data_IF_961874132651
#
_entry.id   IF_961874132651
#
_cell.length_a   1.000
_cell.length_b   1.000
_cell.length_c   1.000
_cell.angle_alpha   90.00
_cell.angle_beta   90.00
_cell.angle_gamma   90.00
#
_symmetry.space_group_name_H-M   'P 1'
#
loop_
_entity.id
_entity.type
_entity.pdbx_description
1 polymer ?
#
# COMPACT_ATOMS: atom_id res chain seq x y z
N UNK A 1 20.44 6.07 9.70
CA UNK A 1 20.64 4.55 10.27
C UNK A 1 20.72 3.81 8.94
N UNK A 2 21.41 2.63 9.54
CA UNK A 2 21.61 1.57 8.46
C UNK A 2 21.06 0.02 9.15
N UNK A 3 20.31 -0.93 8.05
CA UNK A 3 20.19 -1.96 8.70
C UNK A 3 20.76 -2.67 9.60
N UNK A 4 20.26 -3.31 10.58
CA UNK A 4 21.07 -3.81 11.53
C UNK A 4 20.79 -5.77 10.99
N UNK A 5 22.04 -6.26 11.19
CA UNK A 5 22.49 -7.70 10.47
C UNK A 5 22.00 -8.85 11.40
N UNK A 6 20.57 -9.10 11.53
CA UNK A 6 20.52 -10.05 12.37
C UNK A 6 21.03 -11.70 12.69
N UNK A 7 20.77 -12.19 11.13
CA UNK A 7 21.28 -13.91 10.45
C UNK A 7 21.49 -13.47 9.32
N UNK A 8 21.56 -12.83 8.45
CA UNK A 8 21.37 -13.07 6.69
C UNK A 8 23.08 -13.06 6.77
N UNK A 9 22.91 -13.75 5.97
CA UNK A 9 24.46 -14.14 5.53
C UNK A 9 25.13 -13.25 4.23
N UNK A 10 24.39 -12.41 4.19
CA UNK A 10 24.17 -11.18 2.91
C UNK A 10 25.20 -10.13 3.54
N UNK A 11 26.15 -9.57 3.60
CA UNK A 11 26.81 -8.02 4.31
C UNK A 11 25.89 -6.81 3.06
N UNK A 12 25.29 -6.29 3.53
CA UNK A 12 24.61 -5.33 2.48
C UNK A 12 25.70 -4.05 2.85
N UNK A 13 26.05 -3.48 1.91
CA UNK A 13 27.63 -2.54 1.70
C UNK A 13 26.86 -1.00 1.85
N UNK A 14 27.68 -0.40 2.76
CA UNK A 14 27.53 1.23 3.40
C UNK A 14 27.13 2.03 1.95
N UNK A 15 27.63 1.82 0.65
CA UNK A 15 26.71 2.64 -0.13
C UNK A 15 25.93 2.49 -0.28
N UNK A 16 24.91 1.63 -0.35
CA UNK A 16 23.59 1.43 -0.68
C UNK A 16 22.65 1.44 0.73
N UNK A 17 23.33 1.73 1.46
CA UNK A 17 22.27 2.71 2.50
C UNK A 17 22.38 4.09 2.61
N UNK A 18 23.46 4.52 2.39
CA UNK A 18 23.73 5.93 1.78
C UNK A 18 22.86 6.49 0.57
N UNK A 19 22.49 5.67 -0.42
CA UNK A 19 22.01 5.57 -1.83
C UNK A 19 20.51 5.65 -1.25
N UNK A 20 19.94 4.52 -0.05
CA UNK A 20 19.02 5.08 0.13
C UNK A 20 18.13 6.38 0.73
N UNK A 21 19.23 6.33 1.88
CA UNK A 21 18.93 7.74 2.64
C UNK A 21 18.59 8.54 1.53
N UNK A 22 19.63 8.84 0.32
CA UNK A 22 19.93 9.90 -0.31
C UNK A 22 18.36 10.16 -1.37
N UNK A 23 17.86 9.21 -1.68
CA UNK A 23 16.19 9.15 -2.03
C UNK A 23 15.12 9.35 -1.01
N UNK A 24 15.40 9.17 -0.17
CA UNK A 24 14.13 8.96 1.07
C UNK A 24 13.04 10.66 1.30
N UNK A 25 13.40 11.91 0.76
CA UNK A 25 12.45 12.76 1.27
C UNK A 25 12.20 12.87 1.90
N UNK A 26 10.25 12.47 1.84
CA UNK A 26 9.94 13.23 3.15
C UNK A 26 9.60 11.54 3.57
N UNK A 27 10.12 10.35 3.51
CA UNK A 27 10.40 9.41 4.38
C UNK A 27 11.46 8.92 4.97
N UNK A 28 11.97 10.19 5.22
CA UNK A 28 13.64 10.33 6.06
C UNK A 28 12.74 10.49 7.41
N UNK A 29 12.04 11.02 8.26
CA UNK A 29 11.55 10.46 9.34
C UNK A 29 10.93 9.44 9.51
N UNK A 30 10.10 9.06 8.86
CA UNK A 30 10.37 7.31 8.89
C UNK A 30 11.46 6.37 9.20
N UNK A 31 12.33 7.07 8.20
CA UNK A 31 13.46 5.88 8.23
C UNK A 31 14.30 5.90 9.38
N UNK A 32 14.24 7.35 9.97
CA UNK A 32 15.44 7.35 11.29
C UNK A 32 14.84 6.89 12.88
N UNK A 33 13.49 6.51 12.35
CA UNK A 33 12.32 6.16 13.62
C UNK A 33 12.09 4.39 13.73
N UNK A 34 11.68 4.43 12.39
CA UNK A 34 11.31 2.97 12.59
C UNK A 34 13.03 1.44 12.29
N UNK A 35 13.47 1.04 13.05
CA UNK A 35 14.72 -0.06 12.98
C UNK A 35 14.15 -1.07 11.90
N UNK A 36 15.11 -1.15 10.67
CA UNK A 36 15.35 -2.16 10.16
C UNK A 36 16.47 -3.66 10.42
N UNK A 37 15.84 -4.38 10.52
CA UNK A 37 16.51 -5.76 10.64
C UNK A 37 17.01 -6.51 9.33
N UNK A 38 17.98 -7.47 9.33
CA UNK A 38 18.46 -7.66 8.04
C UNK A 38 18.40 -9.56 8.35
N UNK A 39 17.42 -10.68 8.29
CA UNK A 39 17.30 -11.72 8.60
C UNK A 39 17.71 -12.73 7.40
N UNK A 40 18.29 -14.24 7.57
CA UNK A 40 17.76 -14.89 6.31
C UNK A 40 16.44 -15.27 6.29
N UNK A 41 15.93 -16.69 4.91
CA UNK A 41 15.13 -16.76 4.51
C UNK A 41 14.33 -17.64 5.87
N UNK A 42 14.64 -18.07 6.39
CA UNK A 42 14.27 -19.55 7.62
C UNK A 42 13.55 -18.12 8.25
N UNK A 43 14.21 -17.43 8.55
CA UNK A 43 13.41 -16.59 10.01
C UNK A 43 12.48 -15.29 9.06
N UNK A 44 12.42 -15.16 8.18
CA UNK A 44 11.86 -14.16 6.84
C UNK A 44 10.51 -15.00 7.37
N UNK A 45 10.40 -16.21 6.76
CA UNK A 45 9.12 -17.09 6.59
C UNK A 45 9.00 -17.64 8.15
N UNK A 46 9.07 -17.08 9.24
CA UNK A 46 8.73 -17.16 10.34
C UNK A 46 7.74 -16.01 11.23
N UNK A 47 8.88 -15.19 10.06
CA UNK A 47 8.11 -13.92 10.57
C UNK A 47 6.48 -13.57 9.88
N UNK A 48 6.75 -13.88 8.75
CA UNK A 48 5.55 -14.02 7.29
C UNK A 48 6.21 -14.71 6.49
N UNK A 49 4.88 -15.64 6.70
CA UNK A 49 4.56 -17.07 6.27
C UNK A 49 4.40 -16.33 4.77
N UNK A 50 4.91 -17.90 3.84
CA UNK A 50 4.44 -17.65 2.26
C UNK A 50 2.78 -17.34 2.53
N UNK A 51 2.35 -16.26 1.84
CA UNK A 51 1.28 -15.65 1.45
C UNK A 51 0.35 -16.34 0.14
N UNK A 52 -0.97 -16.63 0.47
CA UNK A 52 -1.53 -17.04 -0.55
C UNK A 52 -1.97 -15.25 -1.40
N UNK A 53 -2.10 -15.42 -2.50
CA UNK A 53 -2.09 -14.40 -3.59
C UNK A 53 -3.10 -14.77 -4.25
N UNK A 54 -3.90 -13.37 -5.35
CA UNK A 54 -4.78 -13.71 -6.39
C UNK A 54 -3.53 -14.42 -7.36
N UNK A 55 -4.44 -15.23 -8.54
CA UNK A 55 -3.99 -15.64 -9.68
C UNK A 55 -4.72 -15.02 -10.90
N UNK A 56 -3.34 -14.42 -11.71
CA UNK A 56 -3.93 -13.88 -13.50
C UNK A 56 -5.34 -14.28 -13.95
N UNK A 57 -5.06 -15.95 -13.67
CA UNK A 57 -6.08 -16.65 -14.70
C UNK A 57 -7.31 -16.86 -14.12
N UNK A 58 -7.99 -17.37 -12.95
CA UNK A 58 -8.74 -16.72 -11.87
C UNK A 58 -9.29 -15.54 -11.78
N UNK A 59 -8.36 -14.62 -11.62
CA UNK A 59 -8.99 -12.60 -11.69
C UNK A 59 -9.54 -12.09 -12.36
N UNK A 60 -9.12 -12.86 -14.01
CA UNK A 60 -9.60 -12.10 -15.37
C UNK A 60 -10.71 -13.24 -15.60
N UNK A 61 -11.23 -13.91 -15.01
CA UNK A 61 -12.35 -14.64 -14.74
C UNK A 61 -13.38 -14.69 -13.65
N UNK A 62 -12.99 -13.96 -12.63
CA UNK A 62 -13.78 -13.68 -11.40
C UNK A 62 -14.03 -12.14 -11.69
N UNK A 63 -13.56 -11.33 -12.59
CA UNK A 63 -13.88 -9.81 -12.43
C UNK A 63 -14.84 -10.36 -13.45
N UNK A 64 -15.28 -10.51 -14.39
CA UNK A 64 -16.47 -11.06 -15.58
C UNK A 64 -17.95 -11.21 -14.78
N UNK A 65 -17.40 -11.78 -13.32
CA UNK A 65 -18.82 -12.59 -12.72
C UNK A 65 -18.90 -10.99 -11.62
N UNK A 66 -17.83 -10.31 -11.32
CA UNK A 66 -18.36 -9.01 -10.77
C UNK A 66 -18.98 -8.39 -11.32
N UNK A 67 -18.33 -8.09 -12.49
CA UNK A 67 -19.52 -6.97 -13.61
C UNK A 67 -20.80 -7.60 -13.61
N UNK A 68 -21.19 -8.66 -14.15
CA UNK A 68 -22.30 -9.53 -13.56
C UNK A 68 -23.08 -9.04 -13.04
N UNK A 69 -22.44 -9.22 -11.90
CA UNK A 69 -23.62 -9.07 -10.78
C UNK A 69 -23.78 -8.15 -9.75
N UNK A 70 -22.59 -6.66 -10.41
CA UNK A 70 -23.11 -5.26 -10.52
C UNK A 70 -23.99 -4.96 -11.31
N UNK A 71 -24.41 -5.32 -12.46
CA UNK A 71 -25.02 -4.95 -13.74
C UNK A 71 -26.65 -5.45 -13.28
N UNK A 72 -26.63 -6.78 -12.88
CA UNK A 72 -27.65 -7.49 -12.45
C UNK A 72 -28.40 -6.61 -11.25
N UNK A 73 -27.17 -5.97 -10.15
CA UNK A 73 -27.88 -5.12 -8.90
C UNK A 73 -27.94 -3.92 -9.02
N UNK A 74 -27.60 -2.68 -10.43
CA UNK A 74 -27.91 -1.98 -10.80
C UNK A 74 -29.40 -1.62 -11.10
N UNK A 75 -30.41 -2.81 -11.80
CA UNK A 75 -31.09 -2.90 -12.14
C UNK A 75 -32.19 -3.05 -10.88
N UNK A 76 -31.85 -4.07 -9.79
CA UNK A 76 -32.87 -4.20 -8.55
C UNK A 76 -32.43 -2.76 -7.43
N UNK A 77 -31.26 -2.11 -7.47
CA UNK A 77 -30.86 -0.87 -7.29
C UNK A 77 -31.84 0.22 -6.73
N UNK A 78 -32.39 0.20 -8.25
CA UNK A 78 -33.47 1.23 -8.78
C UNK A 78 -34.84 0.80 -7.40
N UNK A 79 -35.31 -0.66 -7.13
CA UNK A 79 -36.37 -1.00 -7.08
C UNK A 79 -36.05 -0.92 -5.35
N UNK A 80 -34.79 -1.16 -4.61
CA UNK A 80 -34.97 -0.96 -3.21
C UNK A 80 -34.39 0.29 -2.42
N UNK A 81 -34.45 1.61 -2.51
CA UNK A 81 -34.45 2.29 -2.22
C UNK A 81 -34.71 2.49 -0.30
N UNK A 82 -34.99 1.57 -0.06
CA UNK A 82 -35.43 1.78 1.05
C UNK A 82 -35.01 0.94 2.55
N UNK A 83 -34.08 0.32 2.41
CA UNK A 83 -33.67 0.19 4.33
C UNK A 83 -32.29 -0.25 4.02
N UNK A 84 -31.79 0.15 4.84
CA UNK A 84 -30.99 -0.66 5.79
C UNK A 84 -28.88 -0.38 6.00
N UNK A 85 -29.12 -0.18 7.41
CA UNK A 85 -27.51 0.19 7.86
C UNK A 85 -26.95 -0.97 7.90
N UNK A 86 -26.68 -2.05 7.11
CA UNK A 86 -25.73 -3.26 6.89
C UNK A 86 -24.80 -3.04 5.79
N UNK A 87 -23.81 -3.32 5.40
CA UNK A 87 -23.09 -4.06 4.39
C UNK A 87 -23.65 -4.08 3.34
N UNK A 88 -23.09 -3.75 2.39
CA UNK A 88 -23.75 -4.49 1.09
C UNK A 88 -24.07 -5.41 1.09
N UNK A 89 -24.82 -6.61 0.56
CA UNK A 89 -24.39 -7.98 0.71
C UNK A 89 -23.74 -8.63 -0.74
N UNK A 90 -23.24 -7.13 -1.81
CA UNK A 90 -22.72 -7.27 -2.95
C UNK A 90 -21.32 -7.36 -2.40
N UNK A 91 -20.70 -6.32 -1.62
CA UNK A 91 -19.43 -5.93 -1.15
C UNK A 91 -19.30 -7.46 -0.58
N UNK A 92 -19.88 -8.26 0.02
CA UNK A 92 -19.31 -9.67 0.80
C UNK A 92 -19.16 -10.44 -0.49
N UNK A 93 -19.85 -10.84 -1.45
CA UNK A 93 -19.94 -11.41 -2.85
C UNK A 93 -18.57 -11.24 -3.70
N UNK A 94 -17.84 -9.83 -3.98
CA UNK A 94 -16.84 -9.76 -4.15
C UNK A 94 -15.89 -9.81 -3.79
N UNK A 95 -15.95 -10.38 -2.17
CA UNK A 95 -14.46 -10.37 -1.58
C UNK A 95 -15.06 -12.03 -1.55
N UNK A 96 -15.87 -12.82 -1.36
CA UNK A 96 -15.79 -14.41 -1.82
C UNK A 96 -15.35 -14.75 -3.19
N UNK A 97 -15.74 -14.12 -4.09
CA UNK A 97 -15.44 -14.22 -5.41
C UNK A 97 -14.04 -14.03 -5.90
N UNK A 98 -13.27 -13.21 -5.02
CA UNK A 98 -12.08 -12.50 -5.77
C UNK A 98 -11.42 -13.87 -4.46
N UNK A 99 -11.56 -13.92 -3.26
CA UNK A 99 -10.67 -15.20 -2.23
C UNK A 99 -10.56 -16.54 -3.34
N UNK A 100 -11.94 -17.13 -3.97
CA UNK A 100 -11.72 -17.89 -4.60
C UNK A 100 -10.42 -17.92 -5.61
N UNK A 101 -9.71 -16.72 -6.20
CA UNK A 101 -8.68 -17.00 -7.06
C UNK A 101 -7.10 -16.58 -5.79
N UNK A 102 -7.72 -16.62 -4.60
CA UNK A 102 -6.11 -17.08 -3.46
C UNK A 102 -5.13 -18.21 -3.85
N UNK A 103 -4.63 -18.40 -5.39
CA UNK A 103 -4.04 -20.00 -5.64
C UNK A 103 -2.89 -19.78 -5.64
N UNK A 104 -2.30 -18.79 -5.56
CA UNK A 104 -0.94 -18.17 -5.79
C UNK A 104 -0.46 -18.21 -4.48
N UNK A 105 1.28 -18.01 -4.77
CA UNK A 105 1.96 -18.22 -3.10
C UNK A 105 2.97 -17.71 -3.53
N UNK A 106 3.39 -16.42 -2.65
CA UNK A 106 4.47 -15.23 -2.70
C UNK A 106 5.01 -15.29 -1.06
N UNK A 107 6.59 -15.19 -1.03
CA UNK A 107 7.75 -15.05 -0.35
C UNK A 107 7.93 -13.91 -0.36
N UNK A 108 7.72 -13.66 0.97
CA UNK A 108 8.47 -12.15 1.18
C UNK A 108 9.53 -11.69 1.01
N UNK A 109 9.79 -10.67 0.64
CA UNK A 109 11.40 -10.21 0.12
C UNK A 109 11.70 -9.02 1.38
N UNK A 110 10.65 -8.49 2.48
CA UNK A 110 10.75 -7.38 3.31
C UNK A 110 8.97 -7.50 4.26
N UNK A 111 8.70 -7.15 5.20
CA UNK A 111 7.75 -7.00 6.23
C UNK A 111 7.93 -5.78 6.91
N UNK A 112 7.14 -4.73 7.17
CA UNK A 112 6.30 -3.62 8.38
C UNK A 112 6.12 -4.66 9.41
N UNK A 113 6.04 -4.43 10.21
CA UNK A 113 5.30 -4.80 11.71
C UNK A 113 4.83 -3.94 12.15
N UNK A 114 3.75 -3.03 12.61
CA UNK A 114 3.14 -1.96 13.18
C UNK A 114 2.46 -2.86 14.60
N UNK A 115 2.99 -2.44 15.54
CA UNK A 115 2.91 -2.66 17.02
C UNK A 115 1.67 -4.26 17.60
N UNK A 116 2.09 -5.30 16.50
CA UNK A 116 1.63 -6.46 16.85
C UNK A 116 2.69 -7.42 17.68
N UNK A 117 2.34 -7.47 18.43
CA UNK A 117 3.22 -8.65 19.77
C UNK A 117 3.84 -9.32 18.57
N UNK A 118 5.31 -9.94 18.85
CA UNK A 118 4.93 -10.97 17.25
C UNK A 118 4.76 -11.90 18.94
N UNK A 119 4.30 -13.14 17.65
CA UNK A 119 3.82 -14.22 18.58
C UNK A 119 4.60 -14.44 19.71
N UNK A 120 4.63 -15.19 20.65
CA UNK A 120 5.48 -15.01 22.08
C UNK A 120 6.90 -15.58 21.93
N UNK A 121 7.03 -16.65 20.90
CA UNK A 121 7.57 -17.79 20.62
C UNK A 121 8.66 -16.81 19.59
N UNK A 122 7.53 -16.26 18.78
CA UNK A 122 8.67 -15.47 17.53
C UNK A 122 9.36 -14.26 18.20
N UNK A 123 8.94 -13.97 19.48
CA UNK A 123 9.68 -12.31 20.00
C UNK A 123 10.92 -12.67 21.02
N UNK A 124 10.56 -13.81 21.65
CA UNK A 124 11.72 -14.88 22.62
C UNK A 124 12.63 -14.75 21.80
N UNK A 125 12.25 -15.72 20.41
CA UNK A 125 13.69 -15.93 19.46
C UNK A 125 13.83 -15.08 18.66
N UNK A 126 13.54 -13.66 18.56
CA UNK A 126 13.97 -12.62 18.14
C UNK A 126 14.54 -11.52 18.83
N UNK A 127 14.86 -12.02 20.13
CA UNK A 127 15.47 -11.51 21.21
C UNK A 127 16.73 -12.09 21.30
N UNK A 128 16.58 -13.65 21.63
CA UNK A 128 17.85 -14.56 21.68
C UNK A 128 18.64 -13.91 20.21
N UNK A 129 18.32 -14.22 19.08
CA UNK A 129 18.77 -13.71 17.73
C UNK A 129 19.92 -12.25 17.98
N UNK A 130 19.41 -11.38 18.36
CA UNK A 130 19.35 -10.37 18.69
C UNK A 130 20.42 -10.53 19.94
N UNK A 131 20.40 -11.12 20.94
CA UNK A 131 21.11 -11.04 21.85
C UNK A 131 22.74 -12.01 21.71
N UNK A 132 22.73 -12.60 20.48
CA UNK A 132 23.64 -13.35 19.70
C UNK A 132 24.56 -12.29 18.67
N UNK A 133 23.87 -11.18 18.20
CA UNK A 133 24.09 -10.38 17.26
C UNK A 133 25.30 -9.35 17.73
N UNK A 134 26.26 -9.16 16.93
CA UNK A 134 27.51 -8.56 17.56
C UNK A 134 27.23 -7.20 18.06
N UNK A 135 26.27 -6.77 17.31
CA UNK A 135 25.83 -5.06 17.65
C UNK A 135 25.09 -5.09 18.87
N UNK A 136 24.64 -6.15 19.71
CA UNK A 136 23.62 -5.91 20.55
C UNK A 136 23.43 -4.90 21.08
N UNK A 137 24.39 -4.33 22.15
CA UNK A 137 24.75 -3.25 22.71
C UNK A 137 24.04 -1.93 21.78
N UNK A 138 24.72 -1.84 20.93
CA UNK A 138 23.92 0.02 20.54
C UNK A 138 22.61 -0.30 19.89
N UNK A 139 22.30 -2.04 19.56
CA UNK A 139 20.90 -2.42 19.24
C UNK A 139 19.71 -1.66 20.15
N UNK A 140 19.77 -2.57 21.37
CA UNK A 140 19.44 -1.98 22.90
C UNK A 140 19.51 -0.98 23.24
N UNK A 141 20.35 -0.30 22.95
CA UNK A 141 20.69 1.62 23.01
C UNK A 141 19.75 2.42 22.23
N UNK A 142 19.53 1.77 20.91
CA UNK A 142 18.92 2.84 19.72
C UNK A 142 17.38 2.38 20.12
N UNK A 143 16.89 1.15 20.37
CA UNK A 143 15.39 1.00 20.50
C UNK A 143 15.34 -0.04 21.65
N UNK A 144 15.43 0.15 22.52
CA UNK A 144 15.22 -0.09 24.01
C UNK A 144 13.67 -0.82 23.94
N UNK A 145 12.56 -0.49 23.90
CA UNK A 145 11.60 -1.07 23.26
C UNK A 145 11.29 -2.46 22.81
N UNK A 146 12.29 -3.14 21.89
CA UNK A 146 12.16 -4.19 21.16
C UNK A 146 11.78 -5.60 22.04
N UNK A 147 11.14 -6.60 20.49
CA UNK A 147 10.41 -6.52 19.90
C UNK A 147 9.01 -5.58 20.20
N UNK A 148 8.83 -4.71 20.98
CA UNK A 148 7.50 -4.20 20.62
C UNK A 148 8.05 -3.27 19.80
N UNK A 149 6.74 -2.30 18.81
CA UNK A 149 6.40 -0.96 18.33
C UNK A 149 6.73 -1.59 17.06
N UNK A 150 7.07 -0.39 16.47
CA UNK A 150 7.29 -0.93 14.47
C UNK A 150 8.68 -1.25 14.49
N UNK A 151 8.54 -1.99 13.39
CA UNK A 151 9.77 -2.66 12.78
C UNK A 151 9.49 -2.78 11.54
N UNK A 152 10.78 -2.72 10.84
CA UNK A 152 10.95 -3.66 9.26
C UNK A 152 12.01 -5.06 9.11
N UNK A 153 11.55 -6.25 8.56
CA UNK A 153 12.49 -7.00 8.46
C UNK A 153 12.60 -7.35 6.54
N UNK A 154 13.93 -7.34 6.17
CA UNK A 154 14.39 -7.47 5.37
C UNK A 154 15.12 -9.05 5.03
N UNK A 155 14.89 -9.79 3.67
CA UNK A 155 15.36 -10.73 3.77
C UNK A 155 16.42 -10.48 2.24
N UNK A 156 17.95 -10.20 2.78
CA UNK A 156 18.33 -9.85 1.60
C UNK A 156 19.00 -11.25 0.61
N UNK A 157 19.01 -11.88 0.78
CA UNK A 157 19.18 -13.98 0.05
C UNK A 157 18.66 -13.63 -0.75
N UNK A 158 17.10 -13.29 -0.39
CA UNK A 158 15.50 -13.84 -1.90
C UNK A 158 15.97 -12.56 -2.62
N UNK A 159 16.64 -11.14 -2.02
CA UNK A 159 16.62 -10.11 -3.31
C UNK A 159 17.98 -10.27 -3.97
N UNK A 160 19.34 -10.87 -3.58
CA UNK A 160 19.94 -11.39 -4.51
C UNK A 160 20.19 -12.32 -5.30
N UNK A 161 18.87 -12.80 -5.09
CA UNK A 161 19.01 -13.91 -6.19
C UNK A 161 18.42 -13.26 -7.31
N UNK A 162 17.96 -11.83 -7.68
CA UNK A 162 17.10 -11.61 -8.70
C UNK A 162 17.94 -10.07 -9.47
N UNK A 163 17.74 -9.86 -10.91
CA UNK A 163 18.98 -9.18 -11.53
C UNK A 163 18.48 -7.35 -10.58
N UNK A 164 19.73 -6.91 -10.63
CA UNK A 164 19.99 -5.79 -10.29
C UNK A 164 19.45 -5.98 -9.23
N UNK A 165 20.13 -6.89 -7.94
CA UNK A 165 20.03 -7.00 -6.52
C UNK A 165 20.09 -5.97 -5.46
N UNK A 166 21.18 -5.12 -5.92
CA UNK A 166 21.13 -4.13 -4.99
C UNK A 166 19.97 -2.87 -5.45
N UNK A 167 19.59 -2.79 -6.12
CA UNK A 167 18.67 -1.52 -6.70
C UNK A 167 17.57 -2.07 -6.17
N UNK A 168 17.15 -3.61 -6.28
CA UNK A 168 15.47 -4.12 -6.01
C UNK A 168 16.31 -3.98 -4.16
N UNK A 169 17.00 -3.96 -3.35
CA UNK A 169 17.53 -4.13 -2.19
C UNK A 169 16.77 -2.52 -2.03
N UNK A 170 17.32 -1.26 -2.62
CA UNK A 170 16.73 -0.07 -2.40
C UNK A 170 15.10 -0.28 -2.25
N UNK A 171 14.94 -0.45 -3.20
CA UNK A 171 13.00 -0.94 -3.67
C UNK A 171 12.62 -1.29 -2.40
N UNK A 172 12.62 -2.44 -2.24
CA UNK A 172 11.94 -2.93 -1.08
C UNK A 172 11.80 -2.56 -0.31
N UNK A 173 13.46 -1.82 0.84
CA UNK A 173 13.58 -1.05 1.97
C UNK A 173 12.63 0.26 1.60
N UNK A 174 12.70 0.59 0.63
CA UNK A 174 11.73 2.17 0.57
C UNK A 174 10.27 1.64 0.28
N UNK A 175 9.49 0.31 0.04
CA UNK A 175 8.23 0.47 -0.09
C UNK A 175 8.03 -0.64 1.29
N UNK A 176 8.95 -0.79 2.16
CA UNK A 176 8.50 -0.91 3.79
C UNK A 176 8.50 0.07 4.61
N UNK A 177 9.30 1.09 4.30
CA UNK A 177 8.70 2.48 4.68
C UNK A 177 7.66 2.91 4.33
N UNK A 178 7.40 3.16 3.03
CA UNK A 178 5.75 3.21 2.89
C UNK A 178 4.53 2.93 3.31
N UNK A 179 4.97 1.25 4.07
CA UNK A 179 3.53 0.89 5.15
C UNK A 179 4.02 1.45 6.66
N UNK A 180 4.84 1.58 6.79
CA UNK A 180 5.13 2.12 7.88
C UNK A 180 5.12 3.89 8.04
N UNK A 181 5.55 4.26 7.27
CA UNK A 181 4.62 6.14 6.87
C UNK A 181 3.07 6.14 6.74
N UNK A 182 2.58 5.11 5.99
CA UNK A 182 0.95 5.01 5.65
C UNK A 182 0.45 4.18 7.06
N UNK A 183 1.01 3.32 7.79
CA UNK A 183 0.30 3.16 8.76
C UNK A 183 0.07 3.90 10.08
N UNK A 184 0.70 4.74 10.02
CA UNK A 184 0.78 5.63 11.86
C UNK A 184 0.43 4.96 12.93
N UNK A 185 -0.66 5.61 13.48
CA UNK A 185 -1.30 5.48 14.46
C UNK A 185 -2.48 4.27 14.46
N UNK A 186 -2.56 3.60 13.32
CA UNK A 186 -3.45 3.47 12.95
C UNK A 186 -3.80 1.71 12.23
N UNK A 187 -4.80 1.08 12.73
CA UNK A 187 -4.82 -0.61 12.35
C UNK A 187 -5.29 -0.02 11.12
N UNK A 188 -4.33 -1.00 10.20
CA UNK A 188 -4.87 -0.97 8.38
C UNK A 188 -5.62 -2.16 8.58
N UNK A 189 -6.48 -2.22 6.81
CA UNK A 189 -7.44 -2.85 6.48
C UNK A 189 -6.71 -4.11 6.00
N UNK A 190 -5.03 -4.03 5.71
CA UNK A 190 -4.44 -5.15 5.22
C UNK A 190 -5.02 -6.30 5.43
N UNK A 191 -5.26 -6.98 6.54
CA UNK A 191 -5.57 -8.30 6.11
C UNK A 191 -6.86 -8.82 5.51
N UNK A 192 -7.64 -7.71 5.10
CA UNK A 192 -8.91 -8.03 4.10
C UNK A 192 -8.23 -7.80 3.01
N UNK A 193 -9.25 -8.15 1.63
CA UNK A 193 -8.24 -8.55 0.45
C UNK A 193 -7.87 -6.92 -0.37
N UNK A 194 -9.02 -5.99 -0.27
CA UNK A 194 -9.35 -4.64 -0.73
C UNK A 194 -7.97 -4.01 -0.49
N UNK A 195 -7.97 -4.11 1.28
CA UNK A 195 -6.96 -3.47 1.71
C UNK A 195 -5.42 -3.72 1.62
N UNK A 196 -5.06 -5.04 1.58
CA UNK A 196 -3.86 -5.77 0.72
C UNK A 196 -3.96 -5.10 -0.69
N UNK A 197 -4.65 -4.97 -1.66
CA UNK A 197 -4.34 -4.42 -2.82
C UNK A 197 -4.54 -3.25 -2.79
N UNK A 198 -4.80 -2.40 -2.79
CA UNK A 198 -4.48 -0.91 -2.31
C UNK A 198 -3.34 -0.44 -1.26
N UNK A 199 -2.82 -1.46 -0.65
CA UNK A 199 -1.71 -0.68 0.44
C UNK A 199 -0.25 -1.30 -0.06
N UNK A 200 -0.50 -2.73 -1.14
CA UNK A 200 0.43 -3.22 -1.86
C UNK A 200 0.89 -2.42 -2.76
N UNK A 201 -0.23 -2.15 -3.88
CA UNK A 201 -0.17 -1.04 -4.91
C UNK A 201 0.39 0.12 -4.38
N UNK A 202 0.10 1.01 -3.75
CA UNK A 202 0.53 2.66 -3.42
C UNK A 202 1.61 2.31 -2.84
N UNK A 203 1.99 1.28 -2.27
CA UNK A 203 3.44 0.97 -1.20
C UNK A 203 4.38 0.73 -2.64
N UNK A 204 3.89 -0.06 -3.44
CA UNK A 204 5.03 -0.06 -4.79
C UNK A 204 5.05 1.17 -5.68
N UNK A 205 3.49 2.07 -5.70
CA UNK A 205 4.05 3.45 -6.40
C UNK A 205 5.06 4.13 -5.68
N UNK A 206 4.90 4.25 -4.51
CA UNK A 206 5.70 5.08 -3.51
C UNK A 206 7.15 4.78 -3.79
N UNK A 207 7.72 3.59 -3.21
CA UNK A 207 8.79 3.20 -3.68
C UNK A 207 8.96 3.36 -5.19
N UNK A 208 9.05 3.14 -6.15
CA UNK A 208 9.26 3.89 -7.61
C UNK A 208 9.17 5.40 -8.01
N UNK A 209 8.30 5.76 -6.88
CA UNK A 209 8.72 7.42 -7.16
C UNK A 209 9.89 7.73 -7.19
N UNK A 210 10.37 6.83 -5.82
CA UNK A 210 11.87 7.64 -5.07
C UNK A 210 13.06 7.26 -6.40
N UNK A 211 12.58 6.31 -7.25
CA UNK A 211 14.32 5.85 -8.20
C UNK A 211 13.52 6.85 -9.88
N UNK A 212 15.47 7.44 -10.27
CA UNK A 212 15.27 8.01 -11.37
C UNK A 212 14.60 7.21 -12.83
N UNK A 213 14.40 7.88 -13.70
CA UNK A 213 13.67 6.89 -14.73
C UNK A 213 14.64 5.57 -15.60
N UNK A 214 15.46 6.07 -15.58
CA UNK A 214 16.63 4.91 -16.38
C UNK A 214 16.98 4.20 -15.01
N UNK A 215 16.40 3.77 -13.89
CA UNK A 215 16.38 3.31 -12.76
C UNK A 215 15.30 1.83 -12.82
N UNK A 216 14.05 3.02 -13.29
CA UNK A 216 12.87 1.87 -13.10
C UNK A 216 12.39 0.76 -13.87
N UNK A 217 13.21 0.75 -15.47
CA UNK A 217 13.11 -0.49 -15.88
C UNK A 217 13.44 -1.15 -15.74
N UNK A 218 13.96 -2.16 -14.58
CA UNK A 218 14.31 -3.49 -13.92
C UNK A 218 13.43 -3.63 -12.77
N UNK A 219 13.50 -2.37 -12.39
CA UNK A 219 12.40 -2.20 -11.17
C UNK A 219 10.64 -2.75 -11.62
N UNK A 220 10.63 -2.28 -12.82
CA UNK A 220 9.33 -2.85 -13.22
C UNK A 220 8.90 -3.88 -13.62
N UNK A 221 9.83 -4.39 -14.49
CA UNK A 221 9.81 -5.93 -14.92
C UNK A 221 9.82 -6.86 -14.03
N UNK A 222 10.74 -6.29 -12.53
CA UNK A 222 10.41 -7.11 -11.44
C UNK A 222 9.19 -7.16 -10.63
N UNK A 223 8.08 -5.91 -10.96
CA UNK A 223 7.10 -5.95 -10.19
C UNK A 223 5.76 -6.62 -11.00
N UNK A 224 6.15 -6.53 -12.35
CA UNK A 224 5.60 -7.25 -13.71
C UNK A 224 5.41 -8.72 -13.37
N UNK A 225 6.15 -9.58 -12.50
CA UNK A 225 6.13 -10.91 -11.84
C UNK A 225 5.86 -11.26 -10.78
N UNK A 226 5.23 -10.09 -10.30
CA UNK A 226 4.73 -10.36 -9.24
C UNK A 226 3.16 -10.19 -8.76
N UNK A 227 2.20 -10.70 -7.94
CA UNK A 227 0.79 -10.97 -7.92
C UNK A 227 0.23 -9.36 -8.24
N UNK A 228 -1.31 -9.72 -8.72
CA UNK A 228 -2.10 -8.64 -9.27
C UNK A 228 -1.74 -7.43 -7.62
N UNK A 229 -1.88 -8.03 -6.72
CA UNK A 229 -1.81 -6.83 -5.57
C UNK A 229 -1.02 -6.06 -5.75
N UNK A 230 -0.15 -6.65 -6.06
CA UNK A 230 1.56 -5.71 -6.29
C UNK A 230 1.48 -4.72 -7.70
N UNK A 231 0.55 -5.50 -8.41
CA UNK A 231 1.35 -4.90 -10.19
C UNK A 231 0.29 -3.28 -9.88
N UNK A 232 -0.57 -3.00 -9.33
CA UNK A 232 -1.58 -1.59 -9.25
C UNK A 232 -0.99 -0.68 -9.22
N UNK A 233 0.44 -0.77 -8.54
CA UNK A 233 1.48 0.42 -8.47
C UNK A 233 1.11 1.03 -9.98
N UNK A 234 1.07 0.31 -11.13
CA UNK A 234 0.85 1.30 -12.75
C UNK A 234 -0.52 1.51 -12.55
N UNK A 235 -1.58 1.49 -11.96
CA UNK A 235 -2.93 2.25 -11.76
C UNK A 235 -2.74 3.50 -11.33
N UNK A 236 -1.73 4.10 -10.27
CA UNK A 236 -1.77 5.44 -10.06
C UNK A 236 -0.29 6.07 -10.16
N UNK A 237 0.43 5.21 -10.81
CA UNK A 237 1.73 5.76 -11.62
C UNK A 237 1.48 6.18 -13.74
N UNK A 238 0.76 5.42 -13.98
CA UNK A 238 0.81 5.53 -15.62
C UNK A 238 -0.68 5.78 -16.03
N UNK A 239 -1.37 5.85 -15.38
CA UNK A 239 -3.07 6.90 -15.74
C UNK A 239 -2.93 7.64 -16.44
N UNK A 240 -2.32 7.77 -17.86
CA UNK A 240 -3.37 8.40 -19.06
C UNK A 240 -4.01 7.95 -18.89
N UNK A 241 -5.16 7.00 -17.92
CA UNK A 241 -6.42 6.11 -18.76
C UNK A 241 -7.45 7.34 -18.75
N UNK A 242 -8.17 7.61 -19.50
CA UNK A 242 -9.00 8.64 -19.73
C UNK A 242 -10.31 8.76 -18.35
N UNK A 243 -10.14 7.47 -17.57
CA UNK A 243 -10.69 7.13 -16.77
C UNK A 243 -10.37 8.41 -15.66
N UNK A 244 -8.85 8.35 -14.98
CA UNK A 244 -8.18 8.76 -13.96
C UNK A 244 -7.97 10.14 -14.58
N UNK A 245 -7.52 10.88 -15.53
CA UNK A 245 -7.75 11.70 -16.22
C UNK A 245 -8.94 12.76 -16.52
N UNK A 246 -9.74 11.52 -16.39
CA UNK A 246 -11.43 12.29 -16.64
C UNK A 246 -11.97 12.10 -15.06
N UNK A 247 -11.16 11.64 -14.50
CA UNK A 247 -11.74 11.52 -12.49
C UNK A 247 -11.17 12.28 -11.91
N UNK A 248 -9.62 12.55 -12.12
CA UNK A 248 -8.60 12.79 -11.40
C UNK A 248 -7.93 14.03 -12.02
N UNK A 249 -8.03 14.14 -13.31
CA UNK A 249 -7.42 15.70 -14.21
C UNK A 249 -6.34 16.35 -14.05
N UNK A 250 -5.41 15.05 -13.28
CA UNK A 250 -3.63 15.37 -13.08
C UNK A 250 -3.37 13.35 -12.81
N UNK A 251 -2.47 13.19 -13.58
CA UNK A 251 -2.21 11.88 -12.76
C UNK A 251 -1.74 11.92 -11.76
N UNK A 252 -1.99 10.42 -10.75
CA UNK A 252 -1.76 10.49 -9.33
C UNK A 252 -0.40 10.30 -9.35
N UNK A 253 0.44 9.97 -10.44
CA UNK A 253 1.85 10.09 -10.48
C UNK A 253 2.62 11.80 -10.54
N UNK A 254 1.74 12.75 -11.07
CA UNK A 254 1.97 14.24 -10.85
C UNK A 254 1.75 14.49 -9.36
N UNK A 255 0.93 13.75 -8.68
CA UNK A 255 0.45 14.33 -7.04
C UNK A 255 1.90 13.62 -6.23
N UNK A 256 2.19 12.37 -6.44
CA UNK A 256 3.20 11.48 -5.84
C UNK A 256 4.28 12.15 -6.16
N UNK A 257 4.72 13.03 -7.12
CA UNK A 257 5.88 13.35 -7.53
C UNK A 257 6.24 15.06 -7.27
N UNK A 258 5.17 15.66 -7.15
CA UNK A 258 4.50 16.99 -6.72
C UNK A 258 5.06 16.68 -4.75
N UNK A 259 4.36 15.95 -4.02
CA UNK A 259 4.99 15.80 -2.67
C UNK A 259 6.79 15.53 -2.34
N UNK A 260 7.14 14.72 -3.41
CA UNK A 260 8.09 14.32 -3.58
C UNK A 260 9.56 15.78 -3.45
N UNK A 261 8.88 16.79 -4.22
CA UNK A 261 10.13 18.03 -4.59
C UNK A 261 9.54 18.95 -3.83
N UNK A 262 7.99 19.20 -3.17
CA UNK A 262 8.03 20.43 -2.08
C UNK A 262 7.33 20.06 -0.71
N UNK A 263 7.75 19.75 0.25
CA UNK A 263 7.03 19.45 1.20
C UNK A 263 6.13 20.31 1.98
N UNK A 264 6.96 21.32 2.03
CA UNK A 264 5.94 22.86 2.94
C UNK A 264 5.68 23.60 2.31
N UNK A 265 5.08 23.60 0.84
CA UNK A 265 4.43 24.75 -0.54
C UNK A 265 3.44 24.10 -0.90
N UNK A 266 2.61 23.22 -0.43
CA UNK A 266 1.84 22.96 -1.10
C UNK A 266 1.06 23.91 -0.85
N UNK A 267 0.72 25.35 -1.22
CA UNK A 267 -0.34 25.76 -1.54
C UNK A 267 -0.63 25.32 -2.21
N UNK A 268 -2.16 24.61 -1.67
CA UNK A 268 -3.12 23.93 -2.02
C UNK A 268 -3.56 24.64 -3.80
N UNK A 269 -2.94 23.59 -4.92
CA UNK A 269 -3.40 24.67 -5.87
C UNK A 269 -4.87 24.83 -6.12
N UNK A 270 -5.45 26.31 -5.83
CA UNK A 270 -6.61 26.96 -6.03
C UNK A 270 -7.29 26.74 -7.41
N UNK A 271 -6.23 26.10 -8.51
CA UNK A 271 -6.94 25.88 -9.73
C UNK A 271 -7.38 24.32 -9.77
N UNK A 272 -6.74 23.38 -9.12
CA UNK A 272 -7.48 21.92 -9.00
C UNK A 272 -9.28 22.29 -8.04
N UNK A 273 -9.39 23.50 -7.35
CA UNK A 273 -11.06 23.69 -7.29
C UNK A 273 -11.59 24.22 -8.02
N UNK A 274 -11.34 24.36 -9.52
CA UNK A 274 -11.90 25.22 -10.22
C UNK A 274 -12.45 24.67 -11.66
N UNK A 275 -11.41 22.89 -11.86
CA UNK A 275 -11.94 22.01 -12.74
C UNK A 275 -12.46 20.79 -12.51
N UNK A 276 -12.93 20.55 -11.39
CA UNK A 276 -13.65 19.31 -10.94
C UNK A 276 -14.86 19.34 -10.66
N UNK A 277 -15.78 18.25 -10.70
CA UNK A 277 -17.09 18.21 -9.69
C UNK A 277 -16.80 17.93 -8.42
N UNK A 278 -17.88 17.69 -7.66
CA UNK A 278 -17.60 17.70 -6.26
C UNK A 278 -17.21 16.71 -5.84
N UNK A 279 -18.04 15.67 -5.54
CA UNK A 279 -17.93 13.82 -5.20
C UNK A 279 -16.17 13.66 -5.91
N UNK A 280 -15.75 13.85 -6.56
CA UNK A 280 -14.41 13.44 -6.86
C UNK A 280 -12.98 14.06 -6.26
N UNK A 281 -13.53 15.36 -5.65
CA UNK A 281 -12.63 16.37 -5.14
C UNK A 281 -12.78 15.47 -3.35
N UNK A 282 -13.92 14.59 -3.02
CA UNK A 282 -14.47 14.04 -1.79
C UNK A 282 -13.29 12.94 -1.29
N UNK A 283 -13.23 11.77 -3.12
CA UNK A 283 -12.85 10.82 -2.05
C UNK A 283 -11.01 11.25 -1.92
N UNK A 284 -10.84 12.15 -2.74
CA UNK A 284 -9.42 12.52 -2.89
C UNK A 284 -9.24 13.69 -1.65
N UNK A 285 -10.17 14.03 -0.90
CA UNK A 285 -10.02 15.26 0.00
C UNK A 285 -10.31 14.62 1.38
N UNK A 286 -10.88 13.59 1.25
CA UNK A 286 -11.18 12.51 2.70
C UNK A 286 -9.80 11.53 2.80
N UNK A 287 -9.21 10.74 1.66
CA UNK A 287 -8.17 10.42 1.92
C UNK A 287 -6.67 11.41 2.33
N UNK A 288 -6.76 12.70 1.64
CA UNK A 288 -6.04 13.63 2.60
C UNK A 288 -6.30 14.08 3.32
N UNK A 289 -7.65 14.61 4.07
CA UNK A 289 -8.30 15.55 5.33
C UNK A 289 -7.99 14.01 6.57
N UNK A 290 -8.95 12.97 6.33
CA UNK A 290 -8.90 12.01 7.39
C UNK A 290 -7.06 11.95 7.87
N UNK A 291 -5.81 12.36 6.76
CA UNK A 291 -4.60 12.42 7.07
C UNK A 291 -4.17 13.58 7.03
N UNK A 292 -5.11 15.15 7.31
CA UNK A 292 -4.57 16.65 7.03
C UNK A 292 -5.72 16.92 7.87
N UNK A 293 -5.28 17.57 8.65
CA UNK A 293 -6.23 18.36 9.68
C UNK A 293 -6.68 19.71 8.94
N UNK A 294 -7.98 19.67 9.14
CA UNK A 294 -8.91 20.85 9.11
C UNK A 294 -10.17 21.33 8.19
N UNK A 295 -11.06 21.18 8.12
CA UNK A 295 -12.38 21.90 7.76
C UNK A 295 -13.00 23.07 7.21
N UNK A 296 -13.51 22.91 5.64
CA UNK A 296 -14.25 24.14 5.42
C UNK A 296 -14.25 24.09 3.62
N UNK A 297 -15.44 24.34 3.33
CA UNK A 297 -15.46 24.83 1.84
C UNK A 297 -15.42 23.81 0.52
N UNK A 298 -17.14 23.82 0.24
CA UNK A 298 -17.33 23.37 -1.32
C UNK A 298 -18.36 23.65 -1.73
N UNK A 299 -18.99 23.73 -3.13
CA UNK A 299 -19.93 24.00 -3.65
C UNK A 299 -19.23 22.86 -5.52
N UNK A 300 -20.73 23.06 -6.25
CA UNK A 300 -21.18 21.98 -6.73
C UNK A 300 -21.31 21.85 -8.03
N UNK A 301 -21.71 20.54 -8.74
CA UNK A 301 -22.25 20.32 -9.77
C UNK A 301 -21.89 18.92 -11.13
N UNK A 302 -22.80 17.85 -10.65
CA UNK A 302 -22.55 16.57 -11.24
C UNK A 302 -23.46 15.81 -10.46
N UNK A 303 -24.84 15.37 -11.53
CA UNK A 303 -25.77 14.87 -11.17
C UNK A 303 -26.04 14.16 -9.26
N UNK A 304 -26.59 15.45 -8.75
CA UNK A 304 -25.93 15.45 -7.05
C UNK A 304 -26.56 14.41 -7.10
N UNK A 305 -27.81 13.48 -7.22
CA UNK A 305 -28.73 12.54 -6.28
C UNK A 305 -28.05 11.21 -5.80
N UNK A 306 -26.96 10.78 -6.91
CA UNK A 306 -26.46 9.39 -6.65
C UNK A 306 -25.55 9.71 -6.06
N UNK A 307 -24.35 10.07 -6.32
CA UNK A 307 -23.57 11.12 -5.01
C UNK A 307 -23.44 11.81 -3.72
N UNK A 308 -24.70 12.72 -3.80
CA UNK A 308 -25.05 12.41 -2.47
C UNK A 308 -26.07 11.83 -2.16
N UNK A 309 -26.53 10.25 -2.67
CA UNK A 309 -27.15 9.34 -1.75
C UNK A 309 -25.72 8.53 -1.28
N UNK A 310 -24.35 8.16 -2.33
CA UNK A 310 -23.47 7.44 -1.66
C UNK A 310 -22.83 8.06 -0.45
N UNK A 311 -22.41 9.63 -0.54
CA UNK A 311 -21.93 10.36 0.47
C UNK A 311 -22.41 10.45 1.70
N UNK A 312 -23.94 10.73 1.75
CA UNK A 312 -24.65 10.52 2.55
C UNK A 312 -24.91 9.46 3.62
N UNK A 313 -24.92 8.11 2.66
CA UNK A 313 -25.06 7.18 3.38
C UNK A 313 -23.32 6.81 4.01
N UNK A 314 -22.26 7.31 3.50
CA UNK A 314 -21.02 7.20 4.14
C UNK A 314 -20.80 7.93 4.86
N UNK A 315 -21.40 9.25 5.42
CA UNK A 315 -21.23 10.67 5.80
C UNK A 315 -22.22 9.57 7.29
N UNK A 316 -23.41 9.24 7.02
CA UNK A 316 -24.27 8.82 8.10
C UNK A 316 -23.34 7.48 9.02
N UNK A 317 -22.63 6.87 8.31
CA UNK A 317 -22.75 5.24 8.53
C UNK A 317 -20.72 5.23 9.37
N UNK A 318 -20.32 6.22 8.56
CA UNK A 318 -18.76 5.56 8.97
C UNK A 318 -17.76 4.55 8.12
N UNK A 319 -18.61 4.15 7.26
CA UNK A 319 -18.24 2.75 6.96
C UNK A 319 -17.38 3.11 5.41
N UNK A 320 -16.29 2.43 5.28
CA UNK A 320 -15.52 2.93 3.83
C UNK A 320 -15.41 1.89 3.45
N UNK A 321 -15.91 1.03 3.59
CA UNK A 321 -15.64 -0.38 2.84
C UNK A 321 -16.04 -0.53 1.70
N UNK A 322 -16.83 0.04 1.55
CA UNK A 322 -17.64 0.01 -0.27
C UNK A 322 -17.26 0.28 -1.09
N UNK A 323 -16.44 1.67 -1.06
CA UNK A 323 -15.21 2.55 -1.59
C UNK A 323 -14.14 1.87 -1.83
N UNK A 324 -13.78 1.46 -0.71
CA UNK A 324 -12.35 0.65 -0.87
C UNK A 324 -12.29 -0.72 -1.86
N UNK A 325 -13.13 -1.23 -1.76
CA UNK A 325 -13.72 -2.33 -2.70
C UNK A 325 -13.33 -1.68 -4.00
N UNK A 326 -14.35 -0.83 -4.26
CA UNK A 326 -14.42 -0.20 -5.53
C UNK A 326 -13.37 0.20 -6.34
N UNK A 327 -12.37 1.14 -5.96
CA UNK A 327 -11.01 1.40 -6.15
C UNK A 327 -9.84 -0.12 -6.22
N UNK A 328 -10.22 -0.78 -5.43
CA UNK A 328 -9.22 -2.34 -5.77
C UNK A 328 -9.95 -3.23 -6.54
N UNK A 329 -11.09 -2.58 -7.10
CA UNK A 329 -11.36 -3.66 -7.97
C UNK A 329 -11.08 -3.10 -9.51
N UNK A 330 -11.02 -1.63 -9.29
CA UNK A 330 -10.52 -0.79 -10.40
C UNK A 330 -8.92 -1.22 -10.78
N UNK A 331 -7.98 -0.84 -9.49
CA UNK A 331 -6.71 -1.73 -9.52
C UNK A 331 -6.68 -3.28 -10.29
N UNK A 332 -7.75 -4.13 -9.89
CA UNK A 332 -7.21 -5.38 -10.25
C UNK A 332 -7.67 -5.25 -11.76
N UNK A 333 -8.62 -4.54 -12.69
CA UNK A 333 -9.00 -4.74 -13.44
C UNK A 333 -8.26 -4.36 -14.71
N UNK A 334 -7.16 -2.92 -14.01
CA UNK A 334 -5.47 -2.79 -14.31
C UNK A 334 -4.66 -3.34 -14.93
N UNK A 335 -4.66 -4.35 -14.33
CA UNK A 335 -3.51 -5.35 -14.09
C UNK A 335 -3.60 -7.06 -14.46
N UNK A 336 -5.17 -7.11 -13.93
CA UNK A 336 -5.74 -8.29 -15.00
C UNK A 336 -5.06 -7.99 -16.85
#
# INVERSE_FOLDING_TARGET
>A
MRGININSRVTVPDNIWNKIYGRLTYLTPTYERVPIYLVDEQTMDRISPPKRCLNDECLASSLRRIDELLEEKSERLQEMRRSETETPRWVTAIDEILSECLTSKMVHLGVYLHDSQPQPDLAAELTKLIENAEYKHELLSQHPDFPKGEVIFICPERIYEHDNPELLFQKVVIHELAHAFVAGDRQTDYQKLYGRVIEESLANAVALSHFREKETPPLKAFIAKQPPEYRGCYYWMFSENEFIEKEFGSSPYLFLRAWKEEPATILFPFWLINLYPPHRLLIYLRYVYEFWPSPNIFPSHTSLEIWEEAIDIYRQKDDYRPICNLISKAILEFVA
#
